data_IF_453144676945
#
_entry.id   IF_453144676945
#
_cell.length_a   1.000
_cell.length_b   1.000
_cell.length_c   1.000
_cell.angle_alpha   90.00
_cell.angle_beta   90.00
_cell.angle_gamma   90.00
#
_symmetry.space_group_name_H-M   'P 1'
#
loop_
_entity.id
_entity.type
_entity.pdbx_description
1 polymer ?
#
# COMPACT_ATOMS: atom_id res chain seq x y z
N UNK A 1 -18.85 -8.67 2.28
CA UNK A 1 -17.83 -9.26 2.71
C UNK A 1 -16.61 -8.74 1.65
N UNK A 2 -16.04 -7.28 1.85
CA UNK A 2 -14.98 -7.20 0.73
C UNK A 2 -13.48 -6.82 1.67
N UNK A 3 -12.32 -7.16 1.07
CA UNK A 3 -11.26 -6.46 1.24
C UNK A 3 -10.81 -5.72 0.43
N UNK A 4 -10.58 -4.29 1.70
CA UNK A 4 -10.03 -3.28 0.37
C UNK A 4 -8.78 -2.91 0.64
N UNK A 5 -7.45 -2.89 0.20
CA UNK A 5 -6.22 -2.72 0.33
C UNK A 5 -5.14 -1.31 0.06
N UNK A 6 -5.43 -0.56 0.90
CA UNK A 6 -4.81 1.01 0.69
C UNK A 6 -3.74 0.83 0.86
N UNK A 7 -3.19 1.97 -0.57
CA UNK A 7 -1.28 1.52 -0.36
C UNK A 7 -1.36 2.93 -1.04
N UNK A 8 0.53 3.29 -1.15
CA UNK A 8 1.08 4.54 -1.39
C UNK A 8 2.07 4.90 -0.61
N UNK A 9 2.79 6.08 -0.44
CA UNK A 9 3.63 6.29 0.10
C UNK A 9 3.18 7.17 1.47
N UNK A 10 4.08 7.71 2.37
CA UNK A 10 3.60 8.63 3.90
C UNK A 10 3.21 9.39 3.32
N UNK A 11 1.84 10.34 4.50
CA UNK A 11 1.55 11.36 4.08
C UNK A 11 0.52 11.49 3.01
N UNK A 12 0.00 10.43 2.02
CA UNK A 12 -0.85 10.83 0.73
C UNK A 12 -2.05 10.64 1.05
N UNK A 13 -2.39 10.65 2.23
CA UNK A 13 -3.44 10.41 2.38
C UNK A 13 -4.42 9.07 3.00
N UNK A 14 -3.75 8.17 3.21
CA UNK A 14 -4.09 6.78 3.22
C UNK A 14 -4.87 6.72 5.19
N UNK A 15 -4.26 7.60 5.61
CA UNK A 15 -5.27 7.30 7.05
C UNK A 15 -6.41 7.52 6.82
N UNK A 16 -6.48 9.07 6.27
CA UNK A 16 -7.75 9.49 6.33
C UNK A 16 -9.02 9.23 5.57
N UNK A 17 -8.58 8.35 4.38
CA UNK A 17 -9.67 7.36 3.36
C UNK A 17 -9.91 6.27 4.20
N UNK A 18 -9.04 5.19 4.94
CA UNK A 18 -9.14 3.93 5.56
C UNK A 18 -10.42 4.24 6.43
N UNK A 19 -10.46 5.65 7.27
CA UNK A 19 -10.93 5.86 8.84
C UNK A 19 -12.69 6.17 7.51
N UNK A 20 -12.31 6.82 6.77
CA UNK A 20 -13.89 7.23 5.91
C UNK A 20 -14.27 5.85 5.62
N UNK A 21 -13.72 4.83 5.23
CA UNK A 21 -14.35 3.37 4.90
C UNK A 21 -14.79 2.58 5.75
N UNK A 22 -14.03 2.97 6.99
CA UNK A 22 -14.28 2.04 8.07
C UNK A 22 -15.48 1.94 8.58
N UNK A 23 -15.58 4.07 8.78
CA UNK A 23 -16.82 4.63 9.61
C UNK A 23 -18.21 4.39 8.12
N UNK A 24 -17.87 4.32 7.11
CA UNK A 24 -18.55 4.13 5.69
C UNK A 24 -19.35 2.83 5.89
N UNK A 25 -18.55 1.29 6.08
CA UNK A 25 -18.45 0.33 5.84
C UNK A 25 -18.67 -0.67 7.23
N UNK A 26 -18.54 -0.14 7.94
CA UNK A 26 -18.54 -0.45 9.63
C UNK A 26 -17.44 -1.77 9.07
N UNK A 27 -16.56 -0.83 8.70
CA UNK A 27 -15.17 -2.30 8.76
C UNK A 27 -14.63 -2.20 9.62
N UNK A 28 -13.57 -3.50 9.89
CA UNK A 28 -12.41 -3.30 10.57
C UNK A 28 -10.68 -2.94 10.16
N UNK A 29 -10.28 -2.08 10.81
CA UNK A 29 -9.18 -1.32 10.24
C UNK A 29 -7.73 -2.18 10.38
N UNK A 30 -6.78 -3.07 9.81
CA UNK A 30 -5.66 -3.64 10.13
C UNK A 30 -4.41 -2.32 9.31
N UNK A 31 -3.75 -2.02 10.12
CA UNK A 31 -2.53 -1.35 9.55
C UNK A 31 -1.40 -2.09 9.80
N UNK A 32 -1.21 -2.58 8.71
CA UNK A 32 0.26 -3.03 8.36
C UNK A 32 1.68 -1.57 8.50
N UNK A 33 2.28 -1.89 9.98
CA UNK A 33 3.27 -1.33 10.65
C UNK A 33 4.31 -2.02 9.81
N UNK A 34 5.87 -1.21 9.83
CA UNK A 34 7.03 -1.22 9.85
C UNK A 34 7.59 -0.81 11.66
N UNK A 35 8.36 -1.41 11.87
CA UNK A 35 9.56 -0.70 12.96
C UNK A 35 11.11 -1.23 12.58
N UNK A 36 11.86 -0.16 12.05
CA UNK A 36 13.06 -0.21 12.14
C UNK A 36 13.85 -1.05 13.07
N UNK A 37 14.05 -2.28 12.49
CA UNK A 37 15.15 -3.28 13.15
C UNK A 37 14.91 -4.12 13.28
N UNK A 38 13.47 -4.40 12.92
CA UNK A 38 12.64 -6.30 12.50
C UNK A 38 13.66 -7.12 11.54
N UNK A 39 13.52 -8.22 12.05
CA UNK A 39 14.53 -9.22 11.75
C UNK A 39 13.46 -9.99 10.80
N UNK A 40 13.51 -10.53 9.67
CA UNK A 40 13.22 -11.57 8.79
C UNK A 40 11.52 -11.88 9.22
N UNK A 41 11.91 -12.54 10.38
CA UNK A 41 10.82 -13.70 10.91
C UNK A 41 9.93 -12.59 11.49
N UNK A 42 10.21 -11.22 12.00
CA UNK A 42 9.46 -10.26 12.44
C UNK A 42 8.43 -9.73 11.26
N UNK A 43 8.90 -9.60 10.26
CA UNK A 43 8.05 -9.42 9.30
C UNK A 43 6.89 -10.18 8.71
N UNK A 44 7.86 -11.46 8.46
CA UNK A 44 7.03 -12.67 8.21
C UNK A 44 5.81 -12.71 9.37
N UNK A 45 6.37 -12.48 10.71
CA UNK A 45 4.99 -12.95 11.69
C UNK A 45 3.94 -12.10 11.55
N UNK A 46 4.59 -10.71 11.38
CA UNK A 46 3.74 -9.28 11.14
C UNK A 46 2.56 -9.70 10.07
N UNK A 47 2.33 -9.87 8.59
CA UNK A 47 2.19 -10.22 7.96
C UNK A 47 1.54 -11.63 8.03
N UNK A 48 1.52 -12.54 8.56
CA UNK A 48 0.76 -14.05 9.03
C UNK A 48 -0.22 -13.32 10.07
N UNK A 49 -0.02 -12.28 10.93
CA UNK A 49 -1.04 -11.61 11.31
C UNK A 49 -2.59 -11.05 10.38
N UNK A 50 -1.59 -10.25 9.43
CA UNK A 50 -2.59 -9.63 8.33
C UNK A 50 -3.27 -10.48 8.02
N UNK A 51 -2.89 -11.75 7.36
CA UNK A 51 -3.25 -12.82 6.84
C UNK A 51 -4.09 -13.30 7.91
N UNK A 52 -4.26 -13.61 9.04
CA UNK A 52 -5.30 -13.99 9.73
C UNK A 52 -6.39 -12.98 10.19
N UNK A 53 -6.28 -11.81 9.59
CA UNK A 53 -7.51 -10.88 10.16
C UNK A 53 -8.27 -10.99 8.76
N UNK A 54 -7.38 -10.93 7.51
CA UNK A 54 -8.53 -11.32 6.28
C UNK A 54 -8.87 -12.85 6.35
N UNK A 55 -8.34 -13.51 6.90
CA UNK A 55 -9.28 -14.59 7.16
C UNK A 55 -10.55 -14.71 8.28
N UNK A 56 -9.73 -14.02 9.06
CA UNK A 56 -11.27 -13.74 10.05
C UNK A 56 -12.37 -12.73 9.46
N UNK A 57 -11.66 -12.00 8.72
CA UNK A 57 -13.03 -11.07 8.01
C UNK A 57 -13.68 -12.17 7.25
N UNK A 58 -13.33 -12.71 6.31
CA UNK A 58 -13.94 -13.81 5.58
C UNK A 58 -14.76 -14.38 6.52
N UNK A 59 -14.21 -15.28 7.46
CA UNK A 59 -15.14 -16.19 8.66
C UNK A 59 -16.65 -15.45 9.19
N UNK A 60 -15.87 -14.04 9.78
CA UNK A 60 -17.38 -13.47 9.84
C UNK A 60 -18.00 -12.30 8.99
N UNK A 61 -17.85 -12.51 8.24
CA UNK A 61 -18.54 -11.91 6.98
C UNK A 61 -18.19 -10.35 6.51
N UNK A 62 -17.36 -9.84 7.51
CA UNK A 62 -17.22 -8.20 8.13
C UNK A 62 -16.21 -8.07 6.95
N UNK A 63 -16.32 -6.59 6.32
CA UNK A 63 -15.21 -5.33 5.36
C UNK A 63 -14.01 -5.33 6.51
N UNK A 64 -13.58 -5.58 5.65
CA UNK A 64 -12.03 -5.16 6.11
C UNK A 64 -11.10 -3.89 5.19
N UNK A 65 -10.70 -3.33 5.52
CA UNK A 65 -9.51 -2.57 5.12
C UNK A 65 -8.03 -2.44 5.46
N UNK A 66 -7.51 -3.02 4.69
CA UNK A 66 -5.91 -3.38 5.15
C UNK A 66 -5.55 -1.60 4.33
N UNK A 67 -4.70 -1.15 5.58
CA UNK A 67 -3.90 -0.06 5.33
C UNK A 67 -2.28 -0.32 5.24
N UNK A 68 -1.72 -0.45 3.90
CA UNK A 68 -0.78 -1.21 2.98
C UNK A 68 -0.69 -3.01 3.32
N UNK A 69 0.16 -3.72 2.00
CA UNK A 69 0.32 -4.75 2.25
C UNK A 69 1.56 -5.18 1.63
N UNK A 70 1.15 -6.22 0.67
CA UNK A 70 2.57 -6.68 -0.30
C UNK A 70 3.21 -5.95 -0.90
N UNK A 71 2.83 -4.84 -1.61
CA UNK A 71 3.10 -3.62 -2.66
C UNK A 71 4.27 -2.66 -1.75
N UNK A 72 3.91 -2.13 -0.41
CA UNK A 72 4.33 -1.61 0.67
C UNK A 72 5.23 -2.15 0.49
N UNK A 73 5.99 -3.89 1.35
CA UNK A 73 7.00 -4.45 1.60
C UNK A 73 7.73 -4.46 0.70
N UNK A 74 7.42 -4.55 -0.46
CA UNK A 74 8.13 -4.67 -1.37
C UNK A 74 8.84 -3.28 -1.63
N UNK A 75 8.10 -2.27 -2.03
CA UNK A 75 8.81 -0.84 -2.35
C UNK A 75 9.50 -0.61 -1.43
N UNK A 76 9.33 -0.86 0.05
CA UNK A 76 9.72 0.01 1.63
C UNK A 76 10.68 -0.92 1.65
N UNK A 77 10.61 -2.34 1.37
CA UNK A 77 12.06 -3.68 1.27
C UNK A 77 12.55 -2.86 0.52
N UNK A 78 12.85 -3.01 -0.89
CA UNK A 78 13.95 -2.71 -1.75
C UNK A 78 14.98 -1.49 -1.64
N UNK A 79 14.19 0.16 -1.30
CA UNK A 79 14.37 1.18 -0.70
C UNK A 79 15.32 0.73 0.61
N UNK A 80 14.92 0.22 1.47
CA UNK A 80 15.56 0.71 3.11
C UNK A 80 16.53 -0.80 3.27
N UNK A 81 16.18 -1.60 2.78
CA UNK A 81 16.77 -3.15 2.93
C UNK A 81 17.18 -3.84 1.45
N UNK A 82 18.40 -3.01 1.96
CA UNK A 82 19.70 -3.44 0.60
C UNK A 82 19.87 -5.16 0.14
N UNK A 83 18.33 -6.01 0.49
CA UNK A 83 18.40 -7.36 0.09
C UNK A 83 16.97 -7.85 -0.56
N UNK A 84 16.16 -7.36 -1.79
CA UNK A 84 14.74 -7.83 -2.73
C UNK A 84 14.27 -8.79 -2.33
N UNK A 85 15.25 -9.95 -2.15
CA UNK A 85 15.55 -11.42 -2.47
C UNK A 85 14.74 -12.20 -1.11
N UNK A 86 14.25 -11.74 -0.57
CA UNK A 86 13.49 -12.51 0.32
C UNK A 86 12.04 -13.07 0.87
N UNK A 87 11.40 -12.11 0.01
CA UNK A 87 10.00 -12.23 -0.04
C UNK A 87 9.43 -12.81 -1.32
N UNK A 88 8.44 -13.52 -1.59
CA UNK A 88 8.13 -14.04 -2.71
C UNK A 88 7.18 -13.29 -2.93
N UNK A 89 6.93 -12.15 -3.60
CA UNK A 89 5.76 -11.21 -3.38
C UNK A 89 5.04 -11.66 -4.95
N UNK A 90 5.49 -12.53 -5.89
CA UNK A 90 4.55 -13.41 -6.39
C UNK A 90 3.45 -14.33 -5.83
N UNK A 91 3.40 -14.82 -4.59
CA UNK A 91 2.98 -16.08 -3.60
C UNK A 91 2.02 -14.81 -3.01
N UNK A 92 2.56 -13.80 -2.57
CA UNK A 92 1.74 -12.72 -1.71
C UNK A 92 0.40 -12.20 -2.92
N UNK A 93 1.37 -11.75 -3.83
CA UNK A 93 0.22 -11.33 -5.30
C UNK A 93 -1.33 -12.30 -5.15
N UNK A 94 -0.77 -13.68 -5.32
CA UNK A 94 -1.71 -14.69 -5.70
C UNK A 94 -2.93 -14.80 -4.69
N UNK A 95 -1.73 -14.97 -3.44
CA UNK A 95 -2.87 -15.07 -2.15
C UNK A 95 -3.85 -14.12 -2.10
N UNK A 96 -3.28 -12.59 -2.44
CA UNK A 96 -4.48 -11.52 -1.91
C UNK A 96 -5.59 -11.50 -3.30
N UNK A 97 -4.90 -12.02 -4.45
CA UNK A 97 -5.98 -12.26 -5.25
C UNK A 97 -7.09 -13.65 -4.70
N UNK A 98 -6.55 -14.44 -4.43
CA UNK A 98 -7.68 -15.49 -4.09
C UNK A 98 -8.34 -15.11 -3.06
N UNK A 99 -8.12 -14.65 -2.11
CA UNK A 99 -8.71 -13.41 -0.90
C UNK A 99 -9.75 -12.59 -1.60
N UNK A 100 -9.76 -12.07 -2.88
CA UNK A 100 -10.59 -11.33 -3.64
C UNK A 100 -9.87 -9.65 -3.57
N UNK A 101 -8.58 -9.59 -2.89
CA UNK A 101 -8.71 -7.98 -2.02
C UNK A 101 -8.91 -7.51 -3.46
N UNK A 102 -9.13 -6.00 -3.18
CA UNK A 102 -9.15 -4.82 -4.27
C UNK A 102 -8.86 -3.67 -3.44
N UNK A 103 -7.75 -2.77 -4.50
CA UNK A 103 -6.63 -2.21 -4.12
C UNK A 103 -6.96 -0.50 -4.73
N UNK A 104 -6.62 0.12 -3.45
CA UNK A 104 -7.04 1.47 -3.64
C UNK A 104 -5.29 2.01 -3.70
N UNK A 105 -5.06 3.05 -4.83
CA UNK A 105 -3.89 3.99 -4.94
C UNK A 105 -4.10 5.05 -4.48
N UNK A 106 -3.71 5.34 -3.05
CA UNK A 106 -4.04 7.02 -2.46
C UNK A 106 -2.23 7.81 -3.23
N UNK A 107 -3.07 8.52 -3.60
CA UNK A 107 -1.69 10.04 -4.46
C UNK A 107 -2.31 10.98 -3.91
N UNK A 108 -0.92 12.11 -3.73
CA UNK A 108 -0.99 13.32 -3.81
C UNK A 108 0.04 14.33 -4.59
N UNK A 109 -0.45 15.56 -5.04
CA UNK A 109 0.79 16.14 -5.70
C UNK A 109 2.36 16.47 -4.77
N UNK A 110 2.97 16.05 -5.73
CA UNK A 110 4.20 16.20 -4.77
C UNK A 110 4.46 16.96 -4.45
N UNK A 111 4.38 18.17 -4.46
CA UNK A 111 4.89 19.86 -3.39
C UNK A 111 3.96 19.69 -2.61
N UNK A 112 2.69 19.24 -2.26
CA UNK A 112 1.46 18.97 -0.93
C UNK A 112 1.85 17.79 -0.63
N UNK A 113 2.57 16.24 -0.89
CA UNK A 113 2.98 15.63 -0.24
C UNK A 113 4.14 16.35 0.48
N UNK A 114 5.32 16.94 -0.13
CA UNK A 114 6.59 17.40 0.46
C UNK A 114 5.71 18.18 1.69
N UNK A 115 5.37 18.91 1.56
CA UNK A 115 4.85 20.15 2.64
C UNK A 115 3.91 19.19 3.85
N UNK A 116 3.49 18.28 3.77
CA UNK A 116 2.77 17.08 4.39
C UNK A 116 4.12 16.72 5.48
N UNK A 117 4.99 16.13 4.25
CA UNK A 117 5.95 15.10 4.72
C UNK A 117 7.16 16.08 5.86
N UNK A 118 7.14 17.49 5.48
CA UNK A 118 7.78 18.03 6.49
C UNK A 118 7.20 18.70 7.70
N UNK A 119 5.80 18.52 7.73
CA UNK A 119 5.21 19.03 8.66
C UNK A 119 5.16 17.49 9.97
N UNK A 120 4.89 16.32 9.47
CA UNK A 120 4.82 15.54 9.95
C UNK A 120 6.64 14.99 10.39
N UNK A 121 7.82 15.73 9.96
CA UNK A 121 8.78 14.78 10.09
C UNK A 121 9.20 14.62 11.73
N UNK A 122 9.03 14.97 12.61
CA UNK A 122 9.49 14.98 13.83
C UNK A 122 8.74 13.95 14.76
N UNK A 123 7.44 13.09 13.98
CA UNK A 123 7.12 12.34 14.53
C UNK A 123 6.68 11.06 13.60
N UNK A 124 7.41 10.76 12.67
CA UNK A 124 7.58 9.65 12.10
C UNK A 124 8.88 9.33 11.98
N UNK A 125 9.05 7.77 12.56
CA UNK A 125 10.38 6.99 12.97
C UNK A 125 11.43 7.33 11.53
N UNK A 126 10.88 6.66 10.43
CA UNK A 126 11.22 6.64 9.30
C UNK A 126 11.76 7.73 8.29
N UNK A 127 11.40 8.59 8.64
CA UNK A 127 11.56 9.79 7.76
C UNK A 127 13.40 10.44 7.70
N UNK A 128 14.05 9.28 6.88
CA UNK A 128 15.36 9.83 6.08
C UNK A 128 15.01 10.22 4.64
N UNK A 129 16.24 10.45 3.79
CA UNK A 129 16.18 10.92 2.78
C UNK A 129 15.65 9.88 1.50
N UNK A 130 15.62 9.27 1.78
CA UNK A 130 14.65 8.52 0.89
C UNK A 130 13.64 8.33 0.35
N UNK A 131 12.67 9.12 1.19
CA UNK A 131 11.08 9.02 1.36
C UNK A 131 10.68 9.68 -0.33
N UNK A 132 11.58 10.30 -0.72
CA UNK A 132 10.99 10.92 -2.45
C UNK A 132 11.52 9.74 -3.26
N UNK A 133 12.08 8.74 -3.20
CA UNK A 133 11.97 7.27 -3.86
C UNK A 133 10.92 6.81 -3.07
N UNK A 134 10.68 6.55 -2.28
CA UNK A 134 9.43 5.77 -1.83
C UNK A 134 7.97 7.10 -2.63
N UNK A 135 7.81 7.92 -2.77
CA UNK A 135 7.11 8.50 -3.44
C UNK A 135 7.21 7.94 -5.15
N UNK A 136 8.16 8.28 -5.73
CA UNK A 136 8.52 8.38 -6.57
C UNK A 136 8.19 6.86 -7.12
N UNK A 137 8.64 5.78 -6.44
CA UNK A 137 8.48 4.41 -6.55
C UNK A 137 6.82 3.92 -6.77
N UNK A 138 6.46 4.26 -6.08
CA UNK A 138 4.51 3.93 -5.95
C UNK A 138 4.42 4.47 -7.36
N UNK A 139 4.10 5.57 -7.39
CA UNK A 139 3.59 6.28 -8.73
C UNK A 139 4.15 5.96 -9.66
N UNK A 140 5.73 5.19 -9.66
CA UNK A 140 6.09 4.70 -11.05
C UNK A 140 5.49 3.06 -11.19
N UNK A 141 5.51 2.44 -10.35
CA UNK A 141 4.85 1.23 -10.51
C UNK A 141 3.69 1.54 -10.36
N UNK A 142 2.55 1.83 -9.94
CA UNK A 142 1.10 2.39 -10.41
C UNK A 142 1.06 2.27 -11.95
N UNK A 143 1.71 3.32 -12.55
CA UNK A 143 1.64 4.15 -13.82
C UNK A 143 1.89 3.30 -14.91
N UNK A 144 2.98 2.17 -14.45
CA UNK A 144 3.87 1.17 -15.56
C UNK A 144 4.71 2.27 -15.79
N UNK A 145 5.52 3.49 -15.62
CA UNK A 145 6.70 4.20 -16.24
C UNK A 145 7.97 4.07 -15.08
N UNK A 146 7.85 3.17 -14.24
CA UNK A 146 9.15 2.34 -13.44
C UNK A 146 9.40 1.30 -13.31
N UNK A 147 11.01 1.13 -14.55
CA UNK A 147 11.31 0.17 -14.51
C UNK A 147 12.67 0.48 -13.33
N UNK A 148 12.51 -0.73 -12.26
CA UNK A 148 14.06 -0.54 -11.16
C UNK A 148 15.21 -1.35 -11.41
N UNK A 149 16.32 -0.77 -10.91
CA UNK A 149 17.26 -1.33 -11.53
C UNK A 149 18.16 -3.19 -11.09
N UNK A 150 19.17 -2.95 -11.00
CA UNK A 150 19.53 -4.91 -10.55
C UNK A 150 19.16 -4.69 -9.34
N UNK A 151 19.18 -4.03 -8.69
CA UNK A 151 18.97 -4.21 -7.08
C UNK A 151 17.36 -4.06 -6.56
N UNK A 152 16.27 -4.25 -7.57
CA UNK A 152 14.96 -4.13 -7.13
C UNK A 152 14.34 -5.25 -6.97
N UNK A 153 12.81 -5.42 -6.34
CA UNK A 153 12.02 -6.34 -6.87
C UNK A 153 11.83 -6.37 -8.07
N UNK A 154 12.30 -7.89 -8.53
CA UNK A 154 12.12 -8.19 -10.39
C UNK A 154 10.58 -8.45 -10.42
N UNK A 155 9.99 -9.02 -9.73
CA UNK A 155 7.95 -9.11 -9.82
C UNK A 155 7.99 -7.26 -10.28
N UNK A 156 7.79 -6.48 -9.60
CA UNK A 156 7.35 -5.18 -9.48
C UNK A 156 7.90 -4.56 -11.02
N UNK A 157 8.78 -4.89 -11.06
CA UNK A 157 9.70 -4.66 -12.48
C UNK A 157 8.56 -5.05 -13.51
N UNK A 158 8.22 -6.33 -13.62
CA UNK A 158 7.63 -7.08 -14.70
C UNK A 158 6.47 -6.27 -14.35
N UNK A 159 5.41 -6.36 -13.09
CA UNK A 159 4.21 -5.49 -13.12
C UNK A 159 4.02 -4.05 -13.82
N UNK A 160 5.09 -3.70 -13.71
CA UNK A 160 5.46 -2.47 -14.38
C UNK A 160 5.82 -2.12 -15.89
N UNK A 161 6.35 -3.08 -16.18
CA UNK A 161 6.31 -3.31 -17.51
C UNK A 161 5.16 -3.84 -18.55
N UNK A 162 3.87 -4.89 -17.68
CA UNK A 162 2.61 -4.87 -18.14
C UNK A 162 2.01 -3.80 -17.82
N UNK A 163 2.06 -2.60 -17.76
CA UNK A 163 1.26 -1.57 -17.31
C UNK A 163 1.28 -1.14 -16.33
N UNK A 164 1.56 -1.45 -15.07
CA UNK A 164 1.53 -0.79 -13.98
C UNK A 164 0.70 -1.45 -13.08
N UNK A 165 0.74 -1.06 -11.43
CA UNK A 165 -0.41 -1.58 -10.33
C UNK A 165 -2.16 -1.07 -11.31
N UNK A 166 -2.13 -0.07 -11.83
CA UNK A 166 -3.68 0.38 -12.40
C UNK A 166 -4.06 -0.57 -13.18
N UNK A 167 -3.23 -1.53 -14.21
CA UNK A 167 -4.07 -1.96 -15.14
C UNK A 167 -3.70 -3.44 -14.60
N UNK A 168 -2.76 -4.12 -14.01
CA UNK A 168 -2.32 -5.25 -13.45
C UNK A 168 -3.66 -5.71 -12.46
N UNK A 169 -3.06 -4.51 -11.63
CA UNK A 169 -4.41 -5.31 -10.43
C UNK A 169 -5.61 -4.37 -10.51
N UNK A 170 -6.22 -3.55 -11.36
CA UNK A 170 -7.12 -2.88 -11.40
C UNK A 170 -7.12 -1.83 -10.66
N UNK A 171 -6.06 -1.53 -9.89
CA UNK A 171 -5.98 -0.87 -9.12
C UNK A 171 -6.63 1.12 -9.39
N UNK A 172 -7.29 1.76 -8.89
CA UNK A 172 -7.80 2.96 -8.88
C UNK A 172 -7.21 4.19 -8.22
N UNK A 173 -7.30 5.54 -8.40
CA UNK A 173 -6.15 6.28 -7.92
C UNK A 173 -7.58 7.13 -6.80
N UNK A 174 -7.24 7.14 -5.60
CA UNK A 174 -7.88 8.35 -4.86
C UNK A 174 -7.17 9.52 -4.29
N UNK A 175 -6.89 10.61 -5.32
CA UNK A 175 -6.27 11.75 -5.58
C UNK A 175 -7.32 12.72 -4.43
N UNK A 176 -6.91 13.01 -2.87
CA UNK A 176 -7.13 13.70 -2.46
C UNK A 176 -7.68 15.29 -2.77
N UNK A 177 -6.46 15.84 -3.20
CA UNK A 177 -6.43 16.94 -4.22
C UNK A 177 -7.45 17.01 -5.02
N UNK A 178 -7.69 16.50 -5.56
CA UNK A 178 -8.57 16.45 -6.70
C UNK A 178 -10.15 16.10 -6.55
N UNK A 179 -10.42 15.33 -5.85
CA UNK A 179 -11.39 14.75 -5.45
C UNK A 179 -11.69 14.46 -3.83
N UNK A 180 -12.82 15.11 -2.98
CA UNK A 180 -12.89 15.00 -1.63
C UNK A 180 -13.20 13.23 -1.22
N UNK A 181 -12.81 12.80 -0.18
CA UNK A 181 -13.09 11.66 0.40
C UNK A 181 -14.64 11.15 0.32
N UNK A 182 -15.97 11.97 0.04
CA UNK A 182 -16.88 10.98 0.02
C UNK A 182 -17.20 10.98 -1.22
N UNK A 183 -17.03 11.50 -2.48
CA UNK A 183 -17.11 11.76 -3.71
C UNK A 183 -16.58 10.53 -4.23
N UNK A 184 -15.12 10.35 -3.97
CA UNK A 184 -14.32 9.20 -4.10
C UNK A 184 -15.28 7.58 -3.76
N UNK A 185 -16.04 7.76 -2.37
CA UNK A 185 -16.96 6.75 -1.62
C UNK A 185 -18.01 6.27 -2.43
N UNK A 186 -18.49 7.39 -2.97
CA UNK A 186 -19.95 7.52 -3.83
C UNK A 186 -19.61 6.27 -5.46
N UNK A 187 -18.52 6.85 -5.71
CA UNK A 187 -18.55 6.11 -6.95
C UNK A 187 -17.65 4.66 -7.26
N UNK A 188 -16.75 4.75 -5.67
CA UNK A 188 -16.06 3.42 -5.92
C UNK A 188 -16.84 2.22 -4.94
N UNK A 189 -17.53 2.52 -4.03
CA UNK A 189 -18.60 1.27 -3.15
C UNK A 189 -19.77 1.31 -3.66
N UNK A 190 -20.51 1.74 -4.41
CA UNK A 190 -21.48 1.60 -5.50
C UNK A 190 -21.39 1.17 -6.46
#
# INVERSE_FOLDING_TARGET
MTIYCIEGPDCCGKTTLANAMAKKLDAAIFHHTYIKGWTKADLLNHFQQGMNHMKAANIYSNDLILDRGWISTAIYGDIYRYNPLEIDTPVWQHMYKDMGVKYIMCHTEYNEWQARYKESKDEMYEMDENMHKIYEWYYGYWSGSFVGGVNTNKHLDKISEAGGFKRVLNMPLFDYTRKNTEEFLVEYLI
#
